data_IF_899740649513
#
_entry.id   IF_899740649513
#
_cell.length_a   1.000
_cell.length_b   1.000
_cell.length_c   1.000
_cell.angle_alpha   90.00
_cell.angle_beta   90.00
_cell.angle_gamma   90.00
#
_symmetry.space_group_name_H-M   'P 1'
#
loop_
_entity.id
_entity.type
_entity.pdbx_description
1 polymer ?
#
# COMPACT_ATOMS: atom_id res chain seq x y z
N UNK A 1 25.06 -0.35 16.24
CA UNK A 1 23.94 -1.05 17.41
C UNK A 1 23.09 -1.93 15.95
N UNK A 2 23.04 -3.11 16.08
CA UNK A 2 22.05 -3.92 15.44
C UNK A 2 20.36 -3.90 15.73
N UNK A 3 19.91 -3.64 14.81
CA UNK A 3 18.42 -3.31 14.47
C UNK A 3 17.85 -4.41 15.05
N UNK A 4 16.89 -4.37 16.06
CA UNK A 4 16.53 -5.97 16.71
C UNK A 4 15.44 -6.71 15.50
N UNK A 5 15.95 -8.03 15.07
CA UNK A 5 15.38 -8.63 14.55
C UNK A 5 13.46 -9.23 14.75
N UNK A 6 12.66 -8.39 13.62
CA UNK A 6 11.30 -8.77 14.01
C UNK A 6 11.31 -9.83 14.30
N UNK A 7 10.22 -10.89 15.37
CA UNK A 7 9.97 -11.93 15.80
C UNK A 7 9.17 -13.06 14.32
N UNK A 8 9.69 -13.90 14.08
CA UNK A 8 9.17 -14.25 12.62
C UNK A 8 7.47 -14.71 12.50
N UNK A 9 6.81 -15.52 13.47
CA UNK A 9 5.58 -15.12 13.60
C UNK A 9 4.92 -13.84 14.13
N UNK A 10 5.31 -12.39 14.23
CA UNK A 10 5.22 -11.39 14.14
C UNK A 10 5.30 -10.65 12.68
N UNK A 11 6.17 -10.97 12.27
CA UNK A 11 6.72 -10.59 10.89
C UNK A 11 5.42 -11.21 9.98
N UNK A 12 4.74 -12.67 10.11
CA UNK A 12 3.74 -13.16 9.26
C UNK A 12 3.12 -12.43 9.73
N UNK A 13 2.27 -12.01 11.01
CA UNK A 13 1.43 -11.57 10.95
C UNK A 13 0.81 -10.24 10.71
N UNK A 14 1.95 -9.60 10.28
CA UNK A 14 2.21 -7.93 9.79
C UNK A 14 2.14 -7.65 8.43
N UNK A 15 2.40 -8.90 7.70
CA UNK A 15 2.71 -8.96 6.19
C UNK A 15 1.35 -9.07 5.66
N UNK A 16 0.59 -10.27 6.37
CA UNK A 16 -0.98 -10.54 6.21
C UNK A 16 -2.15 -9.63 6.23
N UNK A 17 -1.89 -8.55 7.32
CA UNK A 17 -2.61 -7.47 7.83
C UNK A 17 -2.12 -6.36 6.90
N UNK A 18 -0.95 -5.97 6.86
CA UNK A 18 -0.69 -5.42 5.60
C UNK A 18 -1.31 -5.17 4.34
N UNK A 19 -0.94 -6.61 4.00
CA UNK A 19 -1.55 -7.11 2.38
C UNK A 19 -2.86 -6.78 2.43
N UNK A 20 -3.50 -7.30 3.58
CA UNK A 20 -5.14 -7.56 3.08
C UNK A 20 -5.66 -5.77 3.28
N UNK A 21 -4.55 -4.61 3.70
CA UNK A 21 -5.07 -3.13 3.41
C UNK A 21 -4.80 -2.70 2.40
N UNK A 22 -3.87 -2.96 1.51
CA UNK A 22 -3.65 -2.08 -0.03
C UNK A 22 -4.72 -2.76 -0.63
N UNK A 23 -5.86 -3.45 -0.69
CA UNK A 23 -7.22 -3.37 -1.66
C UNK A 23 -8.62 -3.01 -0.88
N UNK A 24 -8.00 -2.49 0.00
CA UNK A 24 -9.23 -2.47 1.23
C UNK A 24 -9.77 -0.48 0.95
N UNK A 25 -10.65 -0.17 -0.12
CA UNK A 25 -10.69 1.34 -0.42
C UNK A 25 -11.28 1.76 0.59
N UNK A 26 -12.56 1.30 1.43
CA UNK A 26 -13.63 2.34 2.56
C UNK A 26 -13.17 1.92 4.00
N UNK A 27 -13.24 2.24 5.05
CA UNK A 27 -13.17 3.76 4.75
C UNK A 27 -12.00 4.67 4.41
N UNK A 28 -12.03 5.71 3.67
CA UNK A 28 -10.93 6.59 3.33
C UNK A 28 -11.35 7.78 3.85
N UNK A 29 -9.97 8.59 3.97
CA UNK A 29 -10.15 10.17 3.95
C UNK A 29 -8.77 10.42 2.67
N UNK A 30 -9.70 11.66 2.32
CA UNK A 30 -8.87 12.47 1.14
C UNK A 30 -8.48 13.69 1.69
N UNK A 31 -7.60 14.02 1.34
CA UNK A 31 -6.67 15.34 1.33
C UNK A 31 -5.66 15.46 0.45
N UNK A 32 -6.63 16.52 -0.29
CA UNK A 32 -6.10 16.85 -2.07
C UNK A 32 -6.37 18.18 -2.42
N UNK A 33 -5.60 19.03 -3.15
CA UNK A 33 -6.61 19.90 -3.77
C UNK A 33 -7.64 19.81 -5.20
N UNK A 34 -8.57 20.55 -4.91
CA UNK A 34 -9.47 20.66 -6.00
C UNK A 34 -9.56 21.81 -6.72
N UNK A 35 -9.31 21.50 -8.02
CA UNK A 35 -9.21 22.42 -9.18
C UNK A 35 -10.60 22.42 -9.60
N UNK A 36 -11.43 21.76 -10.35
CA UNK A 36 -12.70 21.64 -10.66
C UNK A 36 -13.59 20.45 -10.03
N UNK A 37 -14.69 20.46 -10.43
CA UNK A 37 -15.88 19.40 -9.78
C UNK A 37 -14.97 18.13 -9.97
N UNK A 38 -14.54 17.82 -11.24
CA UNK A 38 -14.08 16.71 -12.01
C UNK A 38 -12.80 16.11 -10.83
N UNK A 39 -12.27 16.60 -9.91
CA UNK A 39 -11.15 16.12 -9.11
C UNK A 39 -12.23 15.52 -7.67
N UNK A 40 -13.09 15.70 -7.77
CA UNK A 40 -14.02 15.18 -6.65
C UNK A 40 -14.30 13.05 -7.32
N UNK A 41 -13.42 12.56 -7.10
CA UNK A 41 -13.31 11.34 -7.97
C UNK A 41 -12.90 9.90 -6.34
N UNK A 42 -13.44 8.77 -6.81
CA UNK A 42 -12.99 8.06 -5.65
C UNK A 42 -11.01 7.66 -5.59
N UNK A 43 -10.84 6.78 -4.16
CA UNK A 43 -9.15 6.71 -3.93
C UNK A 43 -8.35 6.05 -5.17
N UNK A 44 -9.23 5.21 -5.52
CA UNK A 44 -8.83 4.12 -6.74
C UNK A 44 -8.85 4.91 -7.66
N UNK A 45 -9.05 5.94 -8.36
CA UNK A 45 -9.55 6.99 -9.93
C UNK A 45 -8.16 7.75 -9.55
N UNK A 46 -7.81 8.47 -8.16
CA UNK A 46 -7.48 9.70 -7.69
C UNK A 46 -5.81 8.84 -8.18
N UNK A 47 -5.47 7.74 -7.12
CA UNK A 47 -4.50 7.12 -6.65
C UNK A 47 -4.18 5.57 -6.97
N UNK A 48 -4.42 4.62 -7.69
CA UNK A 48 -4.58 3.72 -8.06
C UNK A 48 -3.95 2.50 -7.51
N UNK A 49 -2.53 2.80 -7.43
CA UNK A 49 -1.48 2.06 -6.43
C UNK A 49 -1.45 1.92 -5.28
N UNK A 50 -2.03 3.28 -4.79
CA UNK A 50 -2.28 3.96 -3.16
C UNK A 50 -3.78 3.91 -2.38
N UNK A 51 -4.37 2.96 -3.04
CA UNK A 51 -6.15 3.63 -2.63
C UNK A 51 -6.73 3.04 -1.71
N UNK A 52 -6.01 1.66 -1.44
CA UNK A 52 -5.92 1.25 -0.41
C UNK A 52 -5.46 1.63 1.48
N UNK A 53 -6.54 1.28 2.26
CA UNK A 53 -6.24 1.95 3.70
C UNK A 53 -6.78 3.34 3.79
N UNK A 54 -6.67 3.67 5.04
CA UNK A 54 -7.41 4.90 5.78
C UNK A 54 -7.09 6.39 4.38
N UNK A 55 -5.88 6.47 4.62
CA UNK A 55 -5.37 7.35 3.21
C UNK A 55 -4.62 6.94 2.63
N UNK A 56 -3.91 7.59 1.22
CA UNK A 56 -2.91 7.55 0.51
C UNK A 56 -1.57 7.37 1.35
N UNK A 57 -1.04 7.96 2.87
CA UNK A 57 -0.06 8.29 3.38
C UNK A 57 -0.21 6.58 3.77
N UNK A 58 -1.18 6.45 4.50
CA UNK A 58 -1.23 4.85 4.97
C UNK A 58 -0.89 3.92 4.18
N UNK A 59 -1.21 4.10 2.81
CA UNK A 59 -1.36 3.15 1.54
C UNK A 59 0.61 3.00 1.37
N UNK A 60 1.05 4.10 1.11
CA UNK A 60 2.64 3.89 0.74
C UNK A 60 3.41 3.47 2.21
N UNK A 61 2.64 3.53 3.11
CA UNK A 61 3.94 3.23 4.55
C UNK A 61 3.46 1.56 4.19
N UNK A 62 1.78 1.18 4.05
CA UNK A 62 1.90 -0.57 3.98
C UNK A 62 2.78 -1.23 3.17
N UNK A 63 3.07 -0.29 1.81
CA UNK A 63 3.52 -1.12 0.79
C UNK A 63 5.06 -1.05 0.87
N UNK A 64 5.54 0.16 1.79
CA UNK A 64 7.01 0.05 2.40
C UNK A 64 7.22 -0.63 3.15
N UNK A 65 6.39 -0.72 4.35
CA UNK A 65 6.51 -1.58 5.19
C UNK A 65 6.53 -3.51 5.26
N UNK A 66 5.72 -3.67 3.70
CA UNK A 66 5.66 -5.17 2.93
C UNK A 66 6.78 -5.20 2.44
N UNK A 67 7.51 -3.81 1.54
CA UNK A 67 8.79 -4.31 0.98
C UNK A 67 9.69 -4.25 1.82
N UNK A 68 10.12 -3.97 3.13
CA UNK A 68 10.75 -4.04 3.91
C UNK A 68 10.73 -5.68 4.87
N UNK A 69 9.75 -6.19 5.14
CA UNK A 69 9.44 -7.49 5.19
C UNK A 69 9.49 -8.57 4.70
N UNK A 70 10.26 -8.39 3.34
CA UNK A 70 10.61 -9.39 2.52
C UNK A 70 11.96 -9.67 3.45
N UNK A 71 12.55 -9.03 4.13
CA UNK A 71 13.83 -9.66 4.53
C UNK A 71 14.10 -10.45 6.05
N UNK A 72 12.20 -10.29 6.18
CA UNK A 72 11.93 -11.16 7.63
C UNK A 72 11.40 -13.06 7.50
N UNK A 73 12.00 -13.56 5.97
CA UNK A 73 11.36 -14.95 5.44
C UNK A 73 10.86 -14.98 4.70
N UNK A 74 10.70 -16.56 4.51
CA UNK A 74 9.86 -17.51 3.22
C UNK A 74 8.35 -17.00 2.84
N UNK A 75 7.76 -17.21 4.74
CA UNK A 75 6.08 -16.47 4.59
C UNK A 75 6.20 -15.33 3.91
N UNK A 76 7.07 -13.92 4.92
CA UNK A 76 6.72 -12.92 4.69
C UNK A 76 6.83 -12.05 3.34
N UNK A 77 7.98 -12.92 3.24
CA UNK A 77 7.97 -12.64 1.89
C UNK A 77 7.35 -12.83 0.67
N UNK A 78 6.78 -14.36 0.61
CA UNK A 78 5.72 -14.94 -0.07
C UNK A 78 4.18 -13.67 -0.25
N UNK A 79 3.76 -13.57 0.91
CA UNK A 79 2.86 -12.67 1.12
C UNK A 79 3.39 -11.24 0.63
N UNK A 80 4.67 -10.33 0.74
CA UNK A 80 4.66 -9.22 0.46
C UNK A 80 4.64 -9.28 -1.15
N UNK A 81 5.81 -10.28 -2.05
CA UNK A 81 5.66 -10.19 -2.85
C UNK A 81 4.96 -10.59 -4.08
N UNK A 82 3.71 -11.42 -3.35
CA UNK A 82 2.39 -11.09 -3.98
C UNK A 82 1.18 -9.94 -3.85
N UNK A 83 1.40 -9.73 -2.71
CA UNK A 83 0.59 -8.05 -2.58
C UNK A 83 1.12 -6.89 -3.23
N UNK A 84 2.42 -6.73 -3.62
CA UNK A 84 3.02 -5.83 -4.20
C UNK A 84 2.69 -5.77 -5.72
N UNK A 85 2.62 -6.99 -6.19
CA UNK A 85 3.12 -7.31 -7.58
C UNK A 85 1.33 -7.25 -8.11
N UNK A 86 0.40 -7.27 -7.20
CA UNK A 86 -1.11 -7.20 -7.32
C UNK A 86 -1.22 -5.65 -7.63
N UNK A 87 -0.81 -4.18 -6.71
CA UNK A 87 -1.09 -2.98 -6.62
C UNK A 87 0.05 -2.30 -7.38
N UNK A 88 0.88 -2.83 -7.38
CA UNK A 88 2.11 -1.95 -8.57
C UNK A 88 2.45 -2.61 -9.96
N UNK A 89 1.41 -1.87 -10.89
CA UNK A 89 1.60 -2.12 -11.85
C UNK A 89 2.03 -1.17 -12.81
N UNK A 90 1.94 -1.47 -14.32
CA UNK A 90 2.36 -0.45 -14.91
C UNK A 90 0.92 0.91 -15.29
N UNK A 91 0.02 0.16 -15.50
CA UNK A 91 -0.90 1.46 -15.65
C UNK A 91 -1.61 1.73 -14.28
N UNK A 92 -1.64 1.27 -13.31
CA UNK A 92 -1.50 1.79 -11.60
C UNK A 92 -0.53 2.91 -11.43
N UNK A 93 0.73 3.01 -11.88
CA UNK A 93 1.65 3.94 -11.81
C UNK A 93 1.83 5.14 -12.85
N UNK A 94 1.42 4.75 -13.84
CA UNK A 94 0.68 5.86 -14.59
C UNK A 94 -0.18 6.38 -14.45
N UNK A 95 -1.10 6.06 -14.03
CA UNK A 95 -2.43 6.59 -13.25
C UNK A 95 -2.03 7.26 -11.85
N UNK A 96 -1.06 7.09 -11.05
CA UNK A 96 -0.20 7.99 -9.73
C UNK A 96 0.29 9.24 -10.56
N UNK A 97 1.16 9.28 -11.90
CA UNK A 97 1.76 9.54 -12.16
C UNK A 97 0.63 11.19 -12.88
N UNK A 98 -0.06 10.41 -13.74
CA UNK A 98 -1.46 11.40 -14.11
C UNK A 98 -1.83 12.18 -13.08
N UNK A 99 -1.97 12.03 -12.04
CA UNK A 99 -2.85 12.52 -10.72
C UNK A 99 -1.80 13.42 -10.32
N UNK A 100 -0.36 13.49 -9.71
CA UNK A 100 0.54 13.63 -8.86
C UNK A 100 0.79 15.15 -9.96
#
# INVERSE_FOLDING_TARGET
MSTPAVPPALARRLAGMLAGNLRREYPSQLSHRLFDDGDVRPPRQLTPVFFGCYDWHSAVHSHWALARLRGAGAEPRAIADAALASSITEAGVAGELAYL
#
